data_IF_435707989325
#
_entry.id   IF_435707989325
#
_cell.length_a   1.000
_cell.length_b   1.000
_cell.length_c   1.000
_cell.angle_alpha   90.00
_cell.angle_beta   90.00
_cell.angle_gamma   90.00
#
_symmetry.space_group_name_H-M   'P 1'
#
loop_
_entity.id
_entity.type
_entity.pdbx_description
1 polymer ?
#
# COMPACT_ATOMS: atom_id res chain seq x y z
N UNK A 1 21.53 16.13 43.15
CA UNK A 1 20.72 15.06 43.91
C UNK A 1 20.77 14.10 42.74
N UNK A 2 21.38 12.87 43.28
CA UNK A 2 22.49 11.72 42.66
C UNK A 2 21.03 10.50 42.10
N UNK A 3 20.64 10.54 40.70
CA UNK A 3 20.01 9.48 40.16
C UNK A 3 20.04 8.00 40.50
N UNK A 4 20.25 7.60 41.86
CA UNK A 4 19.76 6.64 42.57
C UNK A 4 18.72 5.72 40.91
N UNK A 5 19.75 4.20 40.48
CA UNK A 5 19.46 3.19 39.74
C UNK A 5 19.11 3.24 37.94
N UNK A 6 20.11 4.23 37.67
CA UNK A 6 20.57 4.19 36.49
C UNK A 6 21.39 3.40 36.21
N UNK A 7 21.38 2.14 34.89
CA UNK A 7 22.29 1.53 34.64
C UNK A 7 23.95 1.98 33.82
N UNK A 8 24.83 1.98 34.36
CA UNK A 8 26.50 2.67 34.34
C UNK A 8 26.38 2.03 32.30
N UNK A 9 27.19 3.10 31.73
CA UNK A 9 27.59 2.40 30.36
C UNK A 9 29.05 2.09 30.87
N UNK A 10 29.43 1.37 29.83
CA UNK A 10 31.22 0.74 29.45
C UNK A 10 31.88 1.84 30.17
N UNK A 11 31.83 3.23 29.09
CA UNK A 11 32.77 4.06 29.13
C UNK A 11 32.82 4.71 30.80
N UNK A 12 31.81 4.56 31.02
CA UNK A 12 31.61 5.28 32.87
C UNK A 12 31.98 3.64 33.64
N UNK A 13 32.12 3.51 33.25
CA UNK A 13 32.39 1.96 34.09
C UNK A 13 34.52 1.78 33.77
N UNK A 14 34.49 2.12 33.09
CA UNK A 14 35.84 2.43 33.23
C UNK A 14 37.06 3.94 33.00
N UNK A 15 35.75 4.53 33.00
CA UNK A 15 36.32 6.05 33.86
C UNK A 15 36.85 6.10 35.32
N UNK A 16 35.73 5.40 35.55
CA UNK A 16 35.40 5.13 37.23
C UNK A 16 36.66 4.24 37.84
N UNK A 17 36.89 3.15 36.96
CA UNK A 17 38.31 2.48 37.50
C UNK A 17 39.29 3.00 37.25
N UNK A 18 39.28 3.94 36.10
CA UNK A 18 41.02 4.61 36.07
C UNK A 18 41.27 5.77 36.68
N UNK A 19 40.15 6.44 37.37
CA UNK A 19 39.98 7.61 38.16
C UNK A 19 40.30 7.02 39.75
N UNK A 20 40.19 5.08 40.31
CA UNK A 20 40.64 4.60 40.88
C UNK A 20 42.49 4.24 41.09
N UNK A 21 42.51 3.68 39.88
CA UNK A 21 43.69 3.70 39.75
C UNK A 21 44.67 5.02 39.30
N UNK A 22 45.07 6.31 39.12
CA UNK A 22 45.21 6.95 39.58
C UNK A 22 44.96 8.00 41.26
N UNK A 23 44.65 6.87 42.03
CA UNK A 23 45.03 7.01 43.52
C UNK A 23 43.97 8.02 44.27
N UNK A 24 42.93 7.80 43.38
CA UNK A 24 41.27 8.02 44.06
C UNK A 24 40.47 7.20 44.63
N UNK A 25 40.27 7.70 46.13
CA UNK A 25 39.49 6.63 46.74
C UNK A 25 37.92 5.70 46.22
N UNK A 26 37.69 4.59 46.20
CA UNK A 26 36.81 4.16 45.52
C UNK A 26 35.75 4.43 46.07
N UNK A 27 35.54 5.30 47.77
CA UNK A 27 34.58 5.90 48.18
C UNK A 27 33.98 6.99 47.42
N UNK A 28 35.01 8.08 47.02
CA UNK A 28 34.53 9.55 46.51
C UNK A 28 34.62 9.26 45.28
N UNK A 29 34.78 8.62 44.24
CA UNK A 29 34.42 7.82 43.20
C UNK A 29 33.37 7.59 42.93
N UNK A 30 32.65 6.89 43.97
CA UNK A 30 31.31 6.32 43.95
C UNK A 30 30.06 7.57 44.17
N UNK A 31 30.39 8.18 44.87
CA UNK A 31 29.55 9.47 45.29
C UNK A 31 30.05 10.43 43.91
N UNK A 32 30.88 11.24 43.39
CA UNK A 32 31.45 11.57 42.40
C UNK A 32 30.17 11.37 41.41
N UNK A 33 30.49 10.41 40.86
CA UNK A 33 29.61 9.50 39.49
C UNK A 33 28.36 9.03 40.18
N UNK A 34 27.94 9.17 41.22
CA UNK A 34 26.94 8.72 41.45
C UNK A 34 26.12 7.41 41.20
N UNK A 35 26.92 6.75 41.48
CA UNK A 35 27.06 5.08 41.60
C UNK A 35 27.33 4.24 43.03
N UNK A 36 26.80 3.50 43.22
CA UNK A 36 26.78 2.54 44.70
C UNK A 36 28.32 1.91 44.73
N UNK A 37 28.33 2.07 46.27
CA UNK A 37 30.09 1.37 46.26
C UNK A 37 30.29 0.42 46.10
N UNK A 38 28.93 -0.73 46.24
CA UNK A 38 29.15 -2.03 45.89
C UNK A 38 29.80 -2.02 44.33
N UNK A 39 29.06 -1.65 43.29
CA UNK A 39 28.86 -1.90 41.71
C UNK A 39 30.58 -0.97 41.71
N UNK A 40 31.10 -0.20 42.24
CA UNK A 40 32.22 0.26 42.30
C UNK A 40 33.52 -0.24 42.44
N UNK A 41 33.18 -0.79 43.83
CA UNK A 41 33.87 -2.09 43.66
C UNK A 41 34.12 -3.53 43.21
N UNK A 42 33.29 -3.72 42.95
CA UNK A 42 33.09 -5.11 41.78
C UNK A 42 33.88 -4.29 40.48
N UNK A 43 33.42 -3.54 39.96
CA UNK A 43 34.30 -3.17 38.88
C UNK A 43 35.50 -3.03 38.71
N UNK A 44 35.84 -2.48 40.28
CA UNK A 44 37.02 -2.23 40.47
C UNK A 44 37.90 -3.57 40.51
N UNK A 45 37.35 -4.64 41.25
CA UNK A 45 38.06 -6.03 41.29
C UNK A 45 37.93 -6.63 39.89
N UNK A 46 36.93 -6.37 39.08
CA UNK A 46 37.26 -6.96 37.18
C UNK A 46 37.82 -6.45 36.94
N UNK A 47 38.86 -5.35 36.65
CA UNK A 47 39.11 -4.18 36.33
C UNK A 47 40.63 -4.81 36.74
N UNK A 48 40.82 -4.36 37.84
CA UNK A 48 42.09 -5.13 38.73
C UNK A 48 42.06 -6.36 37.92
N UNK A 49 41.74 -7.20 37.67
CA UNK A 49 42.46 -9.00 37.52
C UNK A 49 41.70 -9.37 36.04
N UNK A 50 41.25 -8.10 34.92
CA UNK A 50 40.62 -8.68 33.88
C UNK A 50 40.92 -7.50 32.94
N UNK A 51 41.43 -6.36 33.04
CA UNK A 51 41.48 -5.65 32.49
C UNK A 51 39.80 -4.82 32.40
N UNK A 52 40.31 -3.67 31.00
CA UNK A 52 38.68 -3.01 31.01
C UNK A 52 37.59 -3.87 30.33
N UNK A 53 38.58 -4.62 29.34
CA UNK A 53 37.01 -5.47 28.74
C UNK A 53 36.23 -6.53 29.64
N UNK A 54 36.48 -6.66 30.97
CA UNK A 54 35.87 -7.40 31.88
C UNK A 54 34.39 -6.49 32.36
N UNK A 55 34.49 -5.02 32.32
CA UNK A 55 33.79 -4.39 32.76
C UNK A 55 32.40 -3.80 31.41
N UNK A 56 32.61 -4.93 30.21
CA UNK A 56 31.77 -4.79 29.15
C UNK A 56 30.66 -5.64 29.59
N UNK A 57 29.03 -5.12 29.61
CA UNK A 57 27.97 -5.99 30.23
C UNK A 57 27.89 -7.33 29.07
N UNK A 58 28.01 -8.07 29.82
CA UNK A 58 27.29 -9.56 29.08
C UNK A 58 26.03 -9.94 28.87
N UNK A 59 25.78 -9.58 27.53
CA UNK A 59 24.58 -10.15 27.18
C UNK A 59 24.04 -11.47 27.51
N UNK A 60 23.12 -10.87 28.54
CA UNK A 60 22.42 -12.63 29.50
C UNK A 60 21.76 -13.10 27.86
N UNK A 61 21.64 -14.35 27.74
CA UNK A 61 20.96 -15.51 26.65
C UNK A 61 19.40 -15.09 27.25
N UNK A 62 18.50 -14.31 26.42
CA UNK A 62 17.08 -14.49 26.65
C UNK A 62 16.80 -15.95 27.02
N UNK A 63 15.26 -15.99 27.22
CA UNK A 63 14.86 -17.61 27.79
C UNK A 63 15.06 -18.42 26.30
N UNK A 64 15.28 -19.52 25.98
CA UNK A 64 15.15 -20.16 24.76
C UNK A 64 14.15 -19.83 24.11
N UNK A 65 14.31 -20.27 22.77
CA UNK A 65 13.15 -20.36 21.72
C UNK A 65 12.36 -21.39 22.08
N UNK A 66 10.47 -21.07 21.99
CA UNK A 66 9.44 -21.72 22.38
C UNK A 66 9.83 -22.67 20.99
N UNK A 67 10.29 -22.25 20.09
CA UNK A 67 9.87 -23.09 18.67
C UNK A 67 11.60 -23.20 18.08
N UNK A 68 11.73 -24.07 17.87
CA UNK A 68 12.64 -24.44 17.19
C UNK A 68 12.82 -24.27 15.84
N UNK A 69 13.94 -24.19 14.51
CA UNK A 69 14.14 -23.85 13.51
C UNK A 69 13.30 -24.49 12.57
N UNK A 70 13.17 -25.84 12.91
CA UNK A 70 12.47 -27.08 12.03
C UNK A 70 10.66 -26.57 12.07
N UNK A 71 10.24 -25.88 13.67
CA UNK A 71 9.13 -25.66 13.81
C UNK A 71 8.90 -24.27 12.96
N UNK A 72 9.85 -23.04 13.07
CA UNK A 72 9.96 -22.15 12.65
C UNK A 72 9.38 -22.18 10.68
N UNK A 73 10.16 -22.92 10.14
CA UNK A 73 10.34 -23.26 8.79
C UNK A 73 8.46 -23.62 8.39
N UNK A 74 8.30 -24.87 9.14
CA UNK A 74 7.02 -25.54 9.35
C UNK A 74 6.19 -23.79 9.37
N UNK A 75 6.38 -23.43 10.42
CA UNK A 75 5.41 -22.51 10.41
C UNK A 75 5.40 -21.50 9.26
N UNK A 76 6.22 -20.77 8.44
CA UNK A 76 6.43 -20.05 7.49
C UNK A 76 5.44 -20.83 6.46
N UNK A 77 5.88 -21.89 6.15
CA UNK A 77 5.45 -22.70 4.84
C UNK A 77 3.63 -22.25 4.78
N UNK A 78 3.76 -23.02 6.35
CA UNK A 78 1.81 -22.80 6.50
C UNK A 78 1.15 -21.41 6.47
N UNK A 79 1.52 -20.17 6.92
CA UNK A 79 1.25 -18.88 7.21
C UNK A 79 1.44 -18.20 5.95
N UNK A 80 2.55 -18.82 4.76
CA UNK A 80 2.78 -18.39 3.86
C UNK A 80 2.16 -18.63 2.66
N UNK A 81 2.22 -19.79 2.58
CA UNK A 81 1.86 -21.09 1.22
C UNK A 81 -0.07 -21.38 1.31
N UNK A 82 -0.51 -21.05 2.51
CA UNK A 82 -1.36 -21.43 2.68
C UNK A 82 -3.17 -20.19 3.04
N UNK A 83 -4.24 -20.20 2.39
CA UNK A 83 -5.42 -19.68 2.83
C UNK A 83 -5.86 -20.40 4.17
N UNK A 84 -6.50 -19.20 5.34
CA UNK A 84 -6.20 -19.99 6.86
C UNK A 84 -7.66 -20.58 6.55
N UNK A 85 -8.60 -20.98 5.62
CA UNK A 85 -9.98 -21.50 5.30
C UNK A 85 -9.17 -23.16 5.19
N UNK A 86 -8.30 -23.56 4.33
CA UNK A 86 -7.53 -24.62 3.77
C UNK A 86 -6.91 -25.26 5.56
N UNK A 87 -6.81 -24.46 6.67
CA UNK A 87 -6.80 -25.03 7.98
C UNK A 87 -7.76 -25.00 8.98
N UNK A 88 -8.90 -24.81 8.38
CA UNK A 88 -9.86 -24.80 9.17
C UNK A 88 -10.43 -23.89 10.16
N UNK A 89 -9.70 -22.79 9.50
CA UNK A 89 -10.11 -21.11 10.00
C UNK A 89 -11.29 -20.65 9.20
N UNK A 90 -12.13 -19.92 9.41
CA UNK A 90 -13.51 -19.48 9.10
C UNK A 90 -13.07 -18.14 8.73
N UNK A 91 -12.31 -17.26 8.56
CA UNK A 91 -11.84 -15.94 7.78
C UNK A 91 -10.67 -16.36 6.92
N UNK A 92 -10.77 -15.46 5.64
CA UNK A 92 -9.74 -15.92 4.34
C UNK A 92 -8.17 -15.24 5.04
N UNK A 93 -8.31 -14.16 6.17
CA UNK A 93 -6.77 -13.23 6.39
C UNK A 93 -6.30 -13.98 7.69
N UNK A 94 -4.81 -14.23 8.01
CA UNK A 94 -4.50 -14.56 8.92
C UNK A 94 -4.60 -13.54 9.52
N UNK A 95 -5.08 -13.82 11.72
CA UNK A 95 -4.68 -13.23 12.71
C UNK A 95 -3.82 -13.28 13.45
N UNK A 96 -3.58 -12.60 14.28
CA UNK A 96 -2.10 -12.76 15.37
C UNK A 96 -3.10 -14.07 15.88
N UNK A 97 -4.23 -14.34 16.61
CA UNK A 97 -4.83 -14.75 17.23
C UNK A 97 -5.19 -16.53 16.10
N UNK A 98 -5.53 -16.12 15.02
CA UNK A 98 -5.21 -17.45 14.57
C UNK A 98 -3.88 -18.34 14.46
N UNK A 99 -2.94 -17.30 13.98
CA UNK A 99 -1.53 -18.23 13.79
C UNK A 99 -1.43 -18.81 15.79
N UNK A 100 -1.52 -17.86 16.42
CA UNK A 100 -1.51 -18.41 17.94
C UNK A 100 -1.82 -19.82 18.32
N UNK A 101 -3.33 -20.11 17.96
CA UNK A 101 -4.16 -21.11 17.63
C UNK A 101 -3.54 -22.74 16.68
N UNK A 102 -2.76 -22.00 15.59
CA UNK A 102 -2.25 -22.33 14.35
C UNK A 102 -1.28 -23.16 15.28
N UNK A 103 -0.22 -22.56 16.16
CA UNK A 103 0.90 -23.12 16.41
C UNK A 103 0.44 -23.99 17.98
N UNK A 104 -0.32 -23.72 18.69
CA UNK A 104 -0.61 -24.56 19.82
C UNK A 104 -1.28 -25.79 19.05
N UNK A 105 -1.69 -26.29 18.07
CA UNK A 105 -2.76 -27.48 17.15
C UNK A 105 -1.18 -27.84 16.56
N UNK A 106 -0.35 -27.25 16.09
CA UNK A 106 0.47 -27.89 15.41
C UNK A 106 2.14 -28.37 16.22
N UNK A 107 2.32 -27.82 17.11
CA UNK A 107 3.25 -28.02 17.89
C UNK A 107 3.24 -28.16 19.37
N UNK A 108 1.97 -27.63 19.99
CA UNK A 108 1.95 -27.73 21.20
C UNK A 108 2.09 -26.52 22.25
N UNK A 109 2.71 -25.71 21.49
CA UNK A 109 3.31 -24.46 22.00
C UNK A 109 2.67 -23.70 22.24
N UNK A 110 1.78 -22.83 23.29
CA UNK A 110 1.33 -21.75 23.43
C UNK A 110 1.65 -20.62 23.95
N UNK A 111 1.68 -19.66 22.59
CA UNK A 111 2.55 -18.46 22.35
C UNK A 111 1.18 -17.33 22.98
N UNK A 112 1.80 -15.86 23.89
CA UNK A 112 0.95 -14.47 23.72
C UNK A 112 1.07 -14.13 22.68
N UNK A 113 0.09 -13.07 21.66
CA UNK A 113 -0.31 -12.41 20.52
C UNK A 113 1.02 -11.66 20.30
N UNK A 114 1.99 -10.99 21.38
CA UNK A 114 3.08 -10.30 21.18
C UNK A 114 3.74 -11.29 20.76
N UNK A 115 4.28 -12.41 21.33
CA UNK A 115 5.24 -13.51 21.11
C UNK A 115 5.21 -14.17 19.26
N UNK A 116 3.74 -13.96 19.32
CA UNK A 116 3.73 -14.42 17.70
C UNK A 116 4.02 -13.38 17.14
N UNK A 117 3.57 -11.75 17.28
CA UNK A 117 4.26 -10.64 16.50
C UNK A 117 5.80 -10.88 16.34
N UNK A 118 6.38 -11.31 17.73
CA UNK A 118 7.94 -11.00 17.14
C UNK A 118 8.22 -12.46 16.31
N UNK A 119 7.48 -13.80 16.57
CA UNK A 119 8.32 -15.07 15.87
C UNK A 119 8.07 -14.73 14.03
N UNK A 120 6.20 -14.50 13.82
CA UNK A 120 6.60 -13.55 12.32
C UNK A 120 7.80 -13.11 11.90
N UNK A 121 7.97 -11.16 12.29
CA UNK A 121 8.82 -10.54 12.11
C UNK A 121 10.17 -11.15 12.05
N UNK A 122 10.77 -12.01 13.36
CA UNK A 122 11.81 -12.83 13.07
C UNK A 122 11.77 -13.77 11.61
N UNK A 123 10.43 -14.57 11.05
CA UNK A 123 10.61 -15.31 9.62
C UNK A 123 10.42 -14.18 8.66
N UNK A 124 10.58 -12.87 8.93
CA UNK A 124 10.55 -11.86 7.55
C UNK A 124 9.13 -11.35 7.25
N UNK A 125 8.09 -11.70 8.39
CA UNK A 125 6.81 -11.16 7.68
C UNK A 125 6.34 -10.16 8.63
N UNK A 126 5.53 -9.46 7.60
CA UNK A 126 4.67 -8.25 7.85
C UNK A 126 3.46 -7.94 7.91
N UNK A 127 2.50 -7.61 8.29
CA UNK A 127 0.68 -7.25 8.34
C UNK A 127 1.14 -6.53 6.80
N UNK A 128 0.66 -7.41 5.90
CA UNK A 128 0.06 -6.60 4.79
C UNK A 128 -1.17 -6.21 4.55
N UNK A 129 -1.55 -5.76 3.48
CA UNK A 129 -3.15 -5.05 2.50
C UNK A 129 -2.99 -6.35 1.71
N UNK A 130 -3.86 -7.41 1.61
CA UNK A 130 -4.23 -8.28 0.39
C UNK A 130 -4.27 -7.39 -0.50
N UNK A 131 -3.90 -8.17 -1.89
CA UNK A 131 -4.28 -7.57 -3.11
C UNK A 131 -5.64 -8.50 -3.42
N UNK A 132 -6.97 -7.94 -3.90
CA UNK A 132 -8.27 -8.50 -4.49
C UNK A 132 -8.07 -8.73 -5.52
N UNK A 133 -7.94 -9.92 -6.22
CA UNK A 133 -8.05 -10.48 -7.61
C UNK A 133 -9.41 -11.66 -7.86
N UNK A 134 -10.07 -10.96 -8.80
CA UNK A 134 -11.32 -11.84 -8.77
C UNK A 134 -10.89 -13.49 -9.22
N UNK A 135 -11.56 -14.33 -8.64
CA UNK A 135 -11.33 -15.79 -9.07
C UNK A 135 -11.86 -16.28 -10.72
N UNK A 136 -12.40 -15.23 -11.05
CA UNK A 136 -12.52 -15.55 -12.34
C UNK A 136 -11.55 -14.74 -13.77
N UNK A 137 -11.10 -14.29 -12.71
CA UNK A 137 -9.77 -13.71 -13.46
C UNK A 137 -9.03 -15.08 -14.45
N UNK A 138 -8.42 -14.82 -15.65
CA UNK A 138 -7.66 -16.16 -16.37
C UNK A 138 -6.12 -14.97 -16.72
N UNK A 139 -5.16 -15.54 -15.86
CA UNK A 139 -3.84 -15.62 -15.79
C UNK A 139 -3.37 -16.20 -17.44
N UNK A 140 -3.65 -16.90 -17.63
CA UNK A 140 -3.27 -16.88 -19.03
C UNK A 140 -3.52 -15.52 -20.04
N UNK A 141 -5.19 -15.52 -20.03
CA UNK A 141 -5.45 -14.40 -21.17
C UNK A 141 -4.88 -12.86 -20.60
N UNK A 142 -4.24 -12.92 -19.52
CA UNK A 142 -3.70 -11.93 -19.06
C UNK A 142 -2.51 -11.48 -19.20
N UNK A 143 -1.72 -13.02 -19.59
CA UNK A 143 -0.19 -13.17 -19.41
C UNK A 143 -0.22 -13.11 -21.50
N UNK A 144 -0.77 -13.50 -22.34
CA UNK A 144 -1.37 -13.24 -23.70
C UNK A 144 -1.44 -11.75 -24.29
N UNK A 145 -2.39 -11.40 -23.28
CA UNK A 145 -3.01 -10.02 -23.30
C UNK A 145 -1.63 -9.01 -23.89
N UNK A 146 -0.40 -9.10 -22.86
CA UNK A 146 0.65 -8.55 -22.34
C UNK A 146 1.73 -9.08 -23.51
N UNK A 147 1.86 -10.32 -23.91
CA UNK A 147 2.83 -10.55 -24.53
C UNK A 147 2.63 -10.72 -26.27
N UNK A 148 1.52 -11.14 -26.29
CA UNK A 148 0.68 -11.13 -27.84
C UNK A 148 -0.47 -9.51 -28.59
N UNK A 149 -1.41 -9.26 -27.65
CA UNK A 149 -2.35 -8.78 -28.26
C UNK A 149 -2.24 -7.33 -28.06
N UNK A 150 -1.43 -6.93 -26.64
CA UNK A 150 -1.13 -5.50 -26.72
C UNK A 150 0.08 -4.87 -27.56
N UNK A 151 1.16 -5.87 -27.71
CA UNK A 151 2.34 -5.49 -28.86
C UNK A 151 1.66 -5.50 -30.02
N UNK A 152 0.82 -5.71 -30.53
CA UNK A 152 -0.12 -5.65 -31.60
C UNK A 152 -0.77 -4.59 -31.89
N UNK A 153 -1.50 -4.65 -30.82
CA UNK A 153 -1.79 -2.92 -30.81
C UNK A 153 -1.52 -1.93 -31.15
N UNK A 154 0.25 -1.98 -30.81
CA UNK A 154 1.27 -0.75 -30.59
C UNK A 154 1.70 -0.93 -31.71
N UNK A 155 2.09 -1.76 -32.62
CA UNK A 155 2.67 -1.97 -33.62
C UNK A 155 1.57 -1.53 -34.61
N UNK A 156 0.42 -1.62 -34.42
CA UNK A 156 -0.65 -1.30 -35.05
C UNK A 156 -0.95 0.56 -35.48
N UNK A 157 -1.14 1.08 -33.98
CA UNK A 157 -1.23 2.23 -33.74
C UNK A 157 0.13 3.07 -33.87
N UNK A 158 1.19 2.74 -34.11
CA UNK A 158 2.69 3.10 -34.80
C UNK A 158 2.36 2.98 -36.39
N UNK A 159 1.99 2.20 -37.04
CA UNK A 159 1.62 2.25 -38.16
C UNK A 159 0.83 3.18 -38.78
N UNK A 160 -0.57 3.42 -37.87
CA UNK A 160 -1.85 4.11 -38.69
C UNK A 160 -1.66 5.67 -37.71
N UNK A 161 -0.26 5.77 -37.01
CA UNK A 161 0.07 7.19 -36.46
C UNK A 161 -0.90 7.31 -35.24
N UNK A 162 -1.67 6.51 -34.85
CA UNK A 162 -2.82 6.26 -33.61
C UNK A 162 -2.46 6.83 -32.18
N UNK A 163 -2.97 7.38 -31.60
CA UNK A 163 -2.68 7.39 -30.04
C UNK A 163 -3.53 6.46 -29.18
N UNK A 164 -3.00 5.63 -28.55
CA UNK A 164 -3.67 4.70 -27.72
C UNK A 164 -3.85 5.18 -26.03
N UNK A 165 -5.06 5.39 -25.77
CA UNK A 165 -5.74 5.63 -24.85
C UNK A 165 -6.36 4.49 -23.87
N UNK A 166 -6.01 4.60 -22.67
CA UNK A 166 -6.93 3.28 -22.00
C UNK A 166 -7.73 4.40 -21.16
N UNK A 167 -9.18 3.81 -21.11
CA UNK A 167 -10.89 4.62 -20.42
C UNK A 167 -11.26 3.81 -19.22
N UNK A 168 -11.63 4.59 -18.86
CA UNK A 168 -12.77 3.64 -17.51
C UNK A 168 -13.86 4.47 -16.98
N UNK A 169 -14.72 4.24 -16.22
CA UNK A 169 -15.76 5.19 -15.51
C UNK A 169 -15.55 5.08 -14.02
N UNK A 170 -15.38 5.82 -13.40
CA UNK A 170 -15.91 5.34 -12.02
C UNK A 170 -16.57 6.61 -11.52
N UNK A 171 -17.20 6.25 -9.85
CA UNK A 171 -18.55 7.11 -9.12
C UNK A 171 -17.46 6.97 -8.06
N UNK A 172 -17.57 8.36 -7.18
CA UNK A 172 -17.71 8.49 -6.15
C UNK A 172 -18.95 9.32 -5.18
N UNK A 173 -19.02 9.19 -4.01
CA UNK A 173 -20.41 9.29 -2.92
C UNK A 173 -20.07 10.52 -1.74
N UNK A 174 -20.58 11.12 -1.81
CA UNK A 174 -20.42 12.18 -0.85
C UNK A 174 -20.45 11.25 0.38
N UNK A 175 -20.91 9.94 1.08
CA UNK A 175 -20.27 9.52 1.90
C UNK A 175 -18.64 8.55 2.12
N UNK A 176 -18.33 9.16 0.58
CA UNK A 176 -17.02 8.39 0.48
C UNK A 176 -16.24 8.81 1.66
N UNK A 177 -14.74 8.56 2.25
CA UNK A 177 -13.65 8.74 3.40
C UNK A 177 -13.14 7.95 2.71
N UNK A 178 -12.14 8.75 2.60
CA UNK A 178 -10.23 8.14 2.62
C UNK A 178 -8.98 8.60 3.62
N UNK A 179 -8.17 7.86 4.10
CA UNK A 179 -7.17 8.26 4.92
C UNK A 179 -7.34 8.29 6.58
N UNK A 180 -6.69 9.36 7.11
CA UNK A 180 -6.68 9.43 8.27
C UNK A 180 -6.30 10.85 8.76
N UNK A 181 -6.55 11.34 9.84
CA UNK A 181 -6.14 12.60 10.22
C UNK A 181 -5.45 12.89 11.85
N UNK A 182 -4.94 13.80 12.43
CA UNK A 182 -4.20 14.08 13.88
C UNK A 182 -5.25 14.34 14.87
N UNK A 183 -5.39 13.68 15.81
CA UNK A 183 -6.09 14.10 17.02
C UNK A 183 -5.41 13.46 18.33
N UNK A 184 -5.84 14.00 19.46
CA UNK A 184 -5.02 13.60 20.67
C UNK A 184 -5.25 12.28 20.90
N UNK A 185 -5.10 11.51 21.39
CA UNK A 185 -5.02 10.23 22.30
C UNK A 185 -5.89 9.74 22.41
N UNK A 186 -7.45 8.85 22.03
CA UNK A 186 -8.40 8.59 22.79
C UNK A 186 -9.85 9.50 22.56
N UNK A 187 -9.34 10.90 21.68
CA UNK A 187 -10.21 11.56 20.58
C UNK A 187 -10.50 11.71 19.71
N UNK A 188 -11.65 10.58 19.23
CA UNK A 188 -11.73 10.43 17.46
C UNK A 188 -12.43 11.79 16.87
N UNK A 189 -11.30 12.71 15.92
CA UNK A 189 -12.29 13.66 15.31
C UNK A 189 -13.30 13.15 14.50
N UNK A 190 -14.26 14.12 14.45
CA UNK A 190 -15.60 14.08 13.88
C UNK A 190 -15.58 15.12 12.73
N UNK A 191 -15.36 14.55 11.39
CA UNK A 191 -15.95 15.39 9.96
C UNK A 191 -17.29 15.48 10.14
N UNK A 192 -18.01 16.82 9.61
CA UNK A 192 -19.24 17.18 9.09
C UNK A 192 -19.16 16.68 7.70
N UNK A 193 -20.55 15.98 7.48
CA UNK A 193 -20.37 15.13 6.15
C UNK A 193 -21.93 15.64 5.56
N UNK A 194 -22.53 15.24 5.01
CA UNK A 194 -23.63 15.24 4.16
C UNK A 194 -24.66 13.88 4.49
N UNK A 195 -26.20 13.96 5.16
CA UNK A 195 -26.13 12.41 5.05
C UNK A 195 -27.10 12.13 3.87
N UNK A 196 -26.86 13.07 2.58
CA UNK A 196 -27.55 12.82 1.46
C UNK A 196 -26.74 11.66 0.69
N UNK A 197 -26.62 10.75 0.50
CA UNK A 197 -26.15 9.49 -0.44
C UNK A 197 -26.08 10.34 -1.90
N UNK A 198 -25.40 11.18 -2.86
CA UNK A 198 -25.85 11.22 -3.87
C UNK A 198 -24.23 11.06 -4.54
N UNK A 199 -24.06 10.39 -5.73
CA UNK A 199 -23.17 10.26 -6.64
C UNK A 199 -22.75 11.20 -7.83
N UNK A 200 -21.13 11.40 -7.98
CA UNK A 200 -20.87 11.91 -9.08
C UNK A 200 -20.48 10.78 -9.54
N UNK A 201 -20.56 10.92 -11.11
CA UNK A 201 -19.72 9.69 -11.71
C UNK A 201 -18.70 9.85 -13.02
N UNK A 202 -17.71 9.85 -13.35
CA UNK A 202 -16.84 10.55 -14.00
C UNK A 202 -16.35 9.87 -14.80
N UNK A 203 -15.75 9.83 -16.66
CA UNK A 203 -15.04 8.60 -17.06
C UNK A 203 -13.79 9.47 -17.53
N UNK A 204 -12.76 8.99 -17.70
CA UNK A 204 -11.46 9.50 -18.35
C UNK A 204 -10.95 8.61 -19.46
N UNK A 205 -9.81 8.91 -19.78
CA UNK A 205 -8.97 8.53 -21.14
C UNK A 205 -7.88 9.19 -20.76
N UNK A 206 -6.52 7.83 -20.49
CA UNK A 206 -4.95 8.83 -20.47
C UNK A 206 -4.27 7.71 -21.28
N UNK A 207 -3.30 8.49 -22.02
CA UNK A 207 -2.50 8.24 -22.62
C UNK A 207 -1.19 7.62 -22.16
N UNK A 208 -0.38 6.76 -22.50
CA UNK A 208 1.38 7.35 -22.46
C UNK A 208 2.12 8.21 -22.55
N UNK A 209 1.54 9.35 -23.58
CA UNK A 209 1.84 10.53 -23.53
C UNK A 209 1.95 11.65 -22.02
N UNK A 210 1.03 11.38 -21.29
CA UNK A 210 0.12 11.72 -20.38
C UNK A 210 -0.99 12.96 -20.86
N UNK A 211 -1.38 12.10 -21.73
CA UNK A 211 -2.97 13.23 -22.06
C UNK A 211 -3.57 12.47 -21.20
N UNK A 212 -4.77 13.46 -20.29
CA UNK A 212 -5.61 13.05 -20.03
C UNK A 212 -7.11 13.94 -20.34
N UNK A 213 -7.98 13.46 -20.92
CA UNK A 213 -9.67 13.57 -21.28
C UNK A 213 -10.51 12.92 -20.29
N UNK A 214 -11.33 13.52 -19.73
CA UNK A 214 -12.75 13.27 -18.82
C UNK A 214 -13.89 14.04 -19.17
N UNK A 215 -14.97 13.49 -17.95
CA UNK A 215 -16.20 13.87 -18.39
C UNK A 215 -16.52 13.32 -16.65
N UNK A 216 -16.91 14.83 -15.97
CA UNK A 216 -17.88 14.39 -14.99
C UNK A 216 -19.23 14.83 -14.92
N UNK A 217 -19.91 13.68 -14.71
CA UNK A 217 -21.71 14.44 -14.19
C UNK A 217 -22.10 13.79 -13.18
N UNK A 218 -23.46 14.79 -12.56
CA UNK A 218 -24.16 14.10 -11.86
C UNK A 218 -25.19 13.15 -12.04
N UNK A 219 -24.71 11.69 -11.47
CA UNK A 219 -25.53 10.48 -11.71
C UNK A 219 -25.01 9.94 -12.15
N UNK A 220 -25.28 8.27 -12.74
CA UNK A 220 -25.15 7.39 -13.82
C UNK A 220 -24.30 7.87 -14.89
N UNK A 221 -23.46 7.00 -15.52
CA UNK A 221 -22.85 7.02 -17.16
C UNK A 221 -23.35 6.27 -17.57
N UNK A 222 -24.31 6.31 -18.56
CA UNK A 222 -25.27 5.37 -19.83
C UNK A 222 -24.30 4.97 -20.87
N UNK A 223 -24.31 4.41 -21.85
CA UNK A 223 -23.99 3.98 -23.24
C UNK A 223 -24.01 5.17 -23.26
N UNK A 224 -24.74 6.27 -23.83
CA UNK A 224 -25.06 7.35 -24.63
C UNK A 224 -24.47 8.61 -23.99
N UNK A 225 -24.00 8.39 -22.74
CA UNK A 225 -22.92 9.59 -22.02
C UNK A 225 -21.94 8.99 -22.77
N UNK A 226 -21.52 7.86 -22.45
CA UNK A 226 -19.63 7.39 -22.97
C UNK A 226 -19.61 7.00 -24.31
N UNK A 227 -21.17 7.29 -25.15
CA UNK A 227 -20.73 8.29 -26.88
C UNK A 227 -20.54 9.38 -27.01
N UNK A 228 -20.71 10.60 -26.12
CA UNK A 228 -20.56 12.02 -26.12
C UNK A 228 -19.32 12.09 -25.43
N UNK A 229 -18.78 11.26 -24.75
CA UNK A 229 -16.91 11.15 -23.99
C UNK A 229 -16.55 10.94 -24.95
N UNK A 230 -16.66 10.02 -26.05
CA UNK A 230 -15.79 9.37 -27.29
C UNK A 230 -15.92 9.97 -28.04
N UNK A 231 -17.06 10.63 -28.52
CA UNK A 231 -16.71 11.88 -29.62
C UNK A 231 -16.16 13.02 -29.44
N UNK A 232 -16.35 13.37 -27.93
CA UNK A 232 -15.24 14.88 -27.62
C UNK A 232 -13.59 14.35 -27.91
N UNK A 233 -13.31 12.98 -27.35
CA UNK A 233 -12.13 12.17 -27.18
C UNK A 233 -11.45 12.49 -28.67
N UNK A 234 -12.41 11.99 -29.73
CA UNK A 234 -11.72 12.14 -31.01
C UNK A 234 -11.51 13.24 -31.72
N UNK A 235 -12.33 14.51 -31.23
CA UNK A 235 -12.90 15.77 -31.66
C UNK A 235 -11.02 16.72 -31.10
N UNK A 236 -10.52 16.12 -29.74
CA UNK A 236 -9.72 16.88 -29.31
C UNK A 236 -8.30 16.29 -29.34
N UNK A 237 -8.67 15.00 -29.99
CA UNK A 237 -7.18 14.02 -30.10
C UNK A 237 -6.87 14.42 -32.18
N UNK A 238 -6.13 15.45 -31.80
CA UNK A 238 -5.63 15.30 -33.61
C UNK A 238 -5.19 13.91 -34.45
N UNK A 239 -5.59 13.05 -33.87
CA UNK A 239 -4.99 11.50 -34.53
C UNK A 239 -6.12 11.02 -34.36
N UNK A 240 -5.81 9.56 -35.26
CA UNK A 240 -6.91 8.00 -34.54
C UNK A 240 -6.41 7.71 -33.36
N UNK A 241 -8.00 7.49 -32.60
CA UNK A 241 -8.01 7.01 -31.14
C UNK A 241 -8.38 5.50 -31.12
N UNK A 242 -7.29 4.87 -30.88
CA UNK A 242 -7.01 3.48 -30.13
C UNK A 242 -7.48 3.43 -28.41
N UNK A 243 -8.49 2.83 -28.70
CA UNK A 243 -9.25 3.06 -27.67
C UNK A 243 -9.24 1.40 -26.50
N UNK A 244 -8.65 1.55 -25.67
CA UNK A 244 -8.83 -0.01 -24.63
C UNK A 244 -9.80 0.34 -23.78
N UNK A 245 -10.66 -0.41 -23.48
CA UNK A 245 -11.82 -0.50 -22.24
C UNK A 245 -11.82 -1.75 -21.61
N UNK A 246 -12.66 -1.69 -20.80
CA UNK A 246 -12.79 -2.98 -19.95
C UNK A 246 -13.53 -3.46 -20.45
N UNK A 247 -14.50 -4.66 -20.17
CA UNK A 247 -15.61 -5.80 -20.74
C UNK A 247 -16.95 -5.39 -20.00
N UNK A 248 -16.83 -3.70 -19.82
CA UNK A 248 -18.52 -3.41 -19.07
C UNK A 248 -19.51 -3.63 -20.24
N UNK A 249 -21.08 -3.98 -19.90
CA UNK A 249 -21.89 -3.99 -20.70
C UNK A 249 -22.24 -2.49 -21.90
N UNK A 250 -21.48 -1.24 -21.08
CA UNK A 250 -21.77 0.08 -21.63
C UNK A 250 -21.12 -0.25 -22.83
N UNK A 251 -19.44 -0.54 -22.75
CA UNK A 251 -18.82 -0.75 -23.74
C UNK A 251 -18.94 -1.18 -24.63
N UNK A 252 -19.63 -2.65 -24.64
CA UNK A 252 -20.07 -3.12 -25.73
C UNK A 252 -21.67 -2.85 -26.48
N UNK A 253 -22.46 -1.85 -26.02
CA UNK A 253 -23.50 -1.08 -26.07
C UNK A 253 -23.37 -1.22 -27.69
N UNK A 254 -24.49 -1.17 -28.95
CA UNK A 254 -24.63 -0.79 -30.24
C UNK A 254 -24.48 0.22 -30.38
N UNK A 255 -24.78 1.11 -29.83
CA UNK A 255 -23.97 3.14 -29.53
C UNK A 255 -22.60 2.97 -30.03
N UNK A 256 -21.94 2.46 -29.13
CA UNK A 256 -20.63 2.25 -29.06
C UNK A 256 -20.13 2.09 -30.16
N UNK A 257 -19.96 0.77 -30.38
CA UNK A 257 -19.83 -0.07 -32.04
C UNK A 257 -20.40 0.28 -33.09
N UNK A 258 -21.45 1.09 -32.85
CA UNK A 258 -21.86 1.65 -34.24
C UNK A 258 -20.55 2.74 -34.39
N UNK A 259 -20.56 4.17 -32.98
CA UNK A 259 -19.66 5.34 -33.05
C UNK A 259 -18.40 4.85 -33.77
N UNK A 260 -17.78 3.66 -33.25
CA UNK A 260 -16.44 2.99 -33.88
C UNK A 260 -16.40 2.95 -35.55
N UNK A 261 -17.41 2.13 -35.81
CA UNK A 261 -17.61 1.86 -37.45
C UNK A 261 -17.65 3.04 -38.32
N UNK A 262 -18.74 4.00 -38.08
CA UNK A 262 -18.81 5.07 -38.57
C UNK A 262 -18.36 6.09 -38.08
N UNK A 263 -16.93 6.49 -37.89
CA UNK A 263 -15.90 6.92 -37.43
C UNK A 263 -14.48 7.16 -38.50
N UNK A 264 -14.59 5.97 -39.37
CA UNK A 264 -14.06 6.78 -41.14
C UNK A 264 -12.52 6.09 -40.45
N UNK A 265 -12.63 5.21 -39.18
CA UNK A 265 -11.34 4.74 -38.75
C UNK A 265 -10.62 5.61 -37.85
N UNK A 266 -11.57 7.14 -37.04
CA UNK A 266 -10.52 7.68 -36.44
C UNK A 266 -11.01 7.18 -35.20
N UNK A 267 -11.86 6.32 -34.79
CA UNK A 267 -11.91 5.56 -33.51
C UNK A 267 -11.82 3.86 -33.63
N UNK A 268 -10.96 3.29 -32.73
CA UNK A 268 -10.43 1.87 -33.02
C UNK A 268 -11.08 1.27 -31.39
N UNK A 269 -11.93 0.43 -31.08
CA UNK A 269 -11.96 -0.02 -30.01
C UNK A 269 -11.08 -1.69 -29.85
N UNK A 270 -10.56 -1.46 -28.59
CA UNK A 270 -10.13 -2.95 -27.73
C UNK A 270 -10.42 -2.96 -26.81
N UNK A 271 -10.27 -4.14 -26.13
CA UNK A 271 -10.63 -4.78 -24.75
C UNK A 271 -9.73 -5.36 -23.98
N UNK A 272 -9.75 -5.16 -22.78
CA UNK A 272 -8.64 -5.81 -21.81
C UNK A 272 -9.66 -7.36 -21.61
N UNK A 273 -8.30 -8.20 -20.85
CA UNK A 273 -8.75 -9.39 -20.55
C UNK A 273 -10.00 -9.14 -19.64
N UNK A 274 -11.04 -10.10 -19.59
CA UNK A 274 -12.32 -9.96 -18.12
C UNK A 274 -11.56 -10.09 -17.01
N UNK A 275 -12.20 -9.10 -16.27
CA UNK A 275 -11.92 -9.23 -14.90
C UNK A 275 -10.14 -8.67 -14.48
N UNK A 276 -9.55 -7.71 -15.35
CA UNK A 276 -8.22 -7.88 -15.24
C UNK A 276 -7.75 -6.30 -15.19
N UNK A 277 -8.58 -5.05 -14.16
CA UNK A 277 -8.18 -4.23 -13.76
C UNK A 277 -6.83 -3.38 -13.74
N UNK A 278 -6.00 -4.28 -12.86
CA UNK A 278 -4.61 -4.51 -12.85
C UNK A 278 -3.99 -3.35 -13.94
N UNK A 279 -4.24 -3.79 -15.28
CA UNK A 279 -3.92 -3.79 -16.79
C UNK A 279 -4.52 -2.49 -17.21
N UNK A 280 -5.24 -1.87 -16.33
CA UNK A 280 -5.89 -0.34 -16.79
C UNK A 280 -5.42 0.82 -15.81
N UNK A 281 -4.11 1.52 -16.92
CA UNK A 281 -3.43 2.83 -15.92
C UNK A 281 -4.75 3.61 -15.43
N UNK A 282 -5.59 3.55 -16.06
CA UNK A 282 -6.97 4.53 -15.47
C UNK A 282 -7.59 4.45 -13.97
N UNK A 283 -7.19 3.35 -13.64
CA UNK A 283 -7.47 2.80 -12.19
C UNK A 283 -6.47 3.80 -11.20
N UNK A 284 -5.38 4.44 -11.45
CA UNK A 284 -4.46 5.51 -11.14
C UNK A 284 -4.89 6.42 -10.93
N UNK A 285 -5.83 7.23 -11.75
CA UNK A 285 -6.92 8.37 -12.31
C UNK A 285 -7.72 8.29 -10.58
N UNK A 286 -8.43 7.09 -10.74
CA UNK A 286 -9.58 6.66 -9.78
C UNK A 286 -8.86 6.67 -8.31
N UNK A 287 -7.33 6.28 -8.47
CA UNK A 287 -6.79 6.37 -7.30
C UNK A 287 -6.89 7.90 -6.90
N UNK A 288 -6.25 8.51 -7.09
CA UNK A 288 -5.98 9.85 -6.96
C UNK A 288 -7.21 10.74 -6.80
N UNK A 289 -8.33 10.82 -7.98
CA UNK A 289 -9.17 11.10 -7.43
C UNK A 289 -10.25 10.84 -6.23
N UNK A 290 -10.38 9.75 -6.02
CA UNK A 290 -11.37 9.48 -5.12
C UNK A 290 -10.60 9.32 -3.71
N UNK A 291 -9.33 9.12 -3.50
CA UNK A 291 -8.26 8.53 -2.05
C UNK A 291 -7.83 10.00 -1.95
N UNK A 292 -7.40 10.39 -2.57
CA UNK A 292 -6.45 11.84 -2.49
C UNK A 292 -6.85 13.20 -2.21
N UNK A 293 -7.84 12.79 -3.23
CA UNK A 293 -9.14 14.22 -2.79
C UNK A 293 -10.19 13.92 -2.38
N UNK A 294 -11.29 13.55 -3.57
CA UNK A 294 -12.56 13.62 -3.10
C UNK A 294 -13.04 12.71 -1.51
N UNK A 295 -12.13 11.63 -0.95
CA UNK A 295 -12.35 10.98 0.16
C UNK A 295 -11.73 11.11 1.22
N UNK A 296 -11.06 12.72 1.15
CA UNK A 296 -10.30 13.78 2.04
C UNK A 296 -11.28 14.70 2.15
N UNK A 297 -11.97 15.15 1.37
CA UNK A 297 -12.75 16.55 1.17
C UNK A 297 -13.98 17.05 2.08
N UNK A 298 -14.59 15.80 2.33
CA UNK A 298 -15.92 16.14 3.46
C UNK A 298 -17.16 16.88 2.54
N UNK A 299 -17.11 16.18 1.30
CA UNK A 299 -18.18 16.59 0.53
C UNK A 299 -19.76 17.27 1.13
N UNK A 300 -19.89 18.59 1.72
CA UNK A 300 -21.34 19.04 1.75
C UNK A 300 -22.29 18.72 0.83
N UNK A 301 -22.48 19.00 -0.27
CA UNK A 301 -23.53 18.82 -0.82
C UNK A 301 -23.04 18.11 -2.49
N UNK A 302 -23.84 17.77 -3.42
CA UNK A 302 -23.68 17.45 -4.26
C UNK A 302 -23.08 18.56 -5.52
N UNK A 303 -22.98 19.41 -5.49
CA UNK A 303 -21.85 20.12 -5.97
C UNK A 303 -20.74 20.63 -5.39
N UNK A 304 -20.82 20.39 -4.47
CA UNK A 304 -19.58 20.33 -4.22
C UNK A 304 -18.44 18.52 -4.10
N UNK A 305 -19.33 18.24 -4.32
CA UNK A 305 -18.95 16.75 -4.91
C UNK A 305 -18.31 16.74 -6.35
N UNK A 306 -19.26 17.66 -6.63
CA UNK A 306 -18.78 17.31 -8.68
C UNK A 306 -17.66 18.82 -8.59
N UNK A 307 -17.46 19.63 -8.05
CA UNK A 307 -16.58 20.58 -7.58
C UNK A 307 -14.81 20.11 -7.51
N UNK A 308 -15.12 19.03 -6.28
CA UNK A 308 -14.22 18.29 -5.87
C UNK A 308 -13.51 17.28 -7.40
N UNK A 309 -14.32 16.86 -7.95
CA UNK A 309 -13.80 15.50 -8.68
C UNK A 309 -13.47 16.18 -9.67
N UNK A 310 -13.98 17.58 -10.25
CA UNK A 310 -13.85 18.31 -11.45
C UNK A 310 -12.54 18.48 -11.33
N UNK A 311 -12.10 19.24 -10.01
CA UNK A 311 -10.95 19.90 -9.66
C UNK A 311 -9.54 19.34 -9.81
N UNK A 312 -9.80 18.04 -8.94
CA UNK A 312 -8.75 16.96 -8.95
C UNK A 312 -8.60 15.97 -10.41
N UNK A 313 -9.64 16.49 -11.21
CA UNK A 313 -9.24 16.08 -12.93
C UNK A 313 -8.04 17.06 -13.34
N UNK A 314 -8.88 18.24 -12.84
CA UNK A 314 -8.27 19.13 -13.93
C UNK A 314 -6.84 19.33 -13.45
N UNK A 315 -6.24 18.99 -12.11
CA UNK A 315 -5.59 19.09 -11.60
C UNK A 315 -4.33 18.12 -12.62
N UNK A 316 -4.92 16.72 -12.28
CA UNK A 316 -4.01 15.71 -13.14
C UNK A 316 -4.40 15.81 -15.15
N UNK A 317 -5.37 16.90 -15.57
CA UNK A 317 -4.70 17.16 -16.88
C UNK A 317 -3.96 18.07 -17.03
N UNK A 318 -3.29 19.04 -16.24
CA UNK A 318 -2.46 19.83 -16.01
C UNK A 318 -0.82 19.60 -15.24
N UNK A 319 -0.93 17.81 -15.32
CA UNK A 319 0.49 16.84 -14.35
C UNK A 319 0.62 15.82 -15.08
N UNK A 320 1.29 16.26 -16.59
CA UNK A 320 1.28 15.11 -18.20
C UNK A 320 2.52 14.19 -17.51
N UNK A 321 3.40 14.54 -16.36
CA UNK A 321 4.39 13.45 -15.99
C UNK A 321 3.80 12.99 -15.01
N UNK A 322 3.07 13.34 -13.80
CA UNK A 322 2.09 12.54 -13.59
C UNK A 322 1.39 10.95 -13.64
N UNK A 323 0.51 11.78 -15.09
CA UNK A 323 -0.24 10.65 -15.36
C UNK A 323 0.82 10.12 -16.63
N UNK A 324 2.23 10.31 -17.09
CA UNK A 324 3.34 9.22 -17.24
C UNK A 324 3.13 8.21 -16.29
N UNK A 325 3.59 8.59 -15.04
CA UNK A 325 3.93 7.45 -14.20
C UNK A 325 2.74 6.63 -13.97
N UNK A 326 2.20 6.70 -14.41
CA UNK A 326 0.88 5.43 -13.99
C UNK A 326 1.06 4.03 -15.16
N UNK A 327 1.53 5.03 -16.18
CA UNK A 327 2.22 3.96 -17.02
C UNK A 327 3.26 3.00 -16.67
N UNK A 328 4.27 3.71 -15.67
CA UNK A 328 5.62 2.91 -15.05
C UNK A 328 5.33 2.00 -14.09
N UNK A 329 4.02 2.19 -13.53
CA UNK A 329 3.66 0.25 -12.67
C UNK A 329 4.43 -0.92 -13.05
N UNK A 330 4.93 -1.52 -12.20
CA UNK A 330 5.81 -2.26 -12.39
C UNK A 330 4.40 -3.88 -12.95
N UNK A 331 3.28 -3.59 -12.46
CA UNK A 331 2.30 -4.81 -12.82
C UNK A 331 1.79 -4.13 -14.48
N UNK A 332 1.51 -2.91 -14.52
CA UNK A 332 1.02 -2.61 -16.13
C UNK A 332 2.27 -3.26 -17.13
N UNK A 333 3.64 -3.04 -16.89
CA UNK A 333 4.78 -3.63 -18.28
C UNK A 333 4.33 -3.18 -19.32
N UNK A 334 3.48 -1.96 -19.84
CA UNK A 334 3.63 -1.88 -21.16
C UNK A 334 4.64 -1.34 -22.22
#
# INVERSE_FOLDING_TARGET
>A
MALKGRRATFDERVAVCEAIARGHSPDLVADVHGFSRSSVFAWWRAYRERGAQALRTKKTRGPAARLGDEQLGRLYRLVAGSDPRQLSFGPALWTRGMIAELIRREFGVTLSLVTVGRVLERLGMSPQRPLHRAYQQDPERTRQWKQEVFPQIQARAKAEGAVIFFADEASVRTDYHAGTTWAPVGRTPVVATTGARRSVSMASAVSARGELHFTVQKGGINAEDFAVFCRKLMADAARPVFLILDNSRVHHAKIITRLAADSGGRLTLFFLPPYSPELNPDEWVWKNVKHDHAGRAAALSHDDLYAIATTALDRLRAAPDLVRRFFADPVLQY
#
